data_IF_492847319142
#
_entry.id   IF_492847319142
#
_cell.length_a   1.000
_cell.length_b   1.000
_cell.length_c   1.000
_cell.angle_alpha   90.00
_cell.angle_beta   90.00
_cell.angle_gamma   90.00
#
_symmetry.space_group_name_H-M   'P 1'
#
loop_
_entity.id
_entity.type
_entity.pdbx_description
1 polymer ?
#
# COMPACT_ATOMS: atom_id res chain seq x y z
N UNK A 1 8.87 -6.17 19.25
CA UNK A 1 8.32 -5.33 18.87
C UNK A 1 7.81 -5.20 19.76
N UNK A 2 7.04 -3.28 20.67
CA UNK A 2 5.75 -3.12 21.18
C UNK A 2 4.60 -3.60 20.55
N UNK A 3 4.15 -4.75 21.32
CA UNK A 3 2.52 -4.85 20.72
C UNK A 3 1.66 -4.01 19.86
N UNK A 4 1.49 -2.57 20.13
CA UNK A 4 0.86 -1.46 18.98
C UNK A 4 1.79 -1.44 18.21
N UNK A 5 2.66 -2.42 17.26
CA UNK A 5 4.12 -2.12 16.30
C UNK A 5 4.47 -2.89 15.49
N UNK A 6 3.17 -3.22 14.31
CA UNK A 6 3.01 -4.43 12.64
C UNK A 6 4.84 -3.97 12.43
N UNK A 7 5.29 -4.40 11.97
CA UNK A 7 6.04 -4.12 11.00
C UNK A 7 6.16 -5.17 9.69
N UNK A 8 6.10 -4.10 8.81
CA UNK A 8 5.92 -4.64 7.40
C UNK A 8 6.99 -4.66 6.41
N UNK A 9 7.26 -5.57 5.71
CA UNK A 9 8.98 -5.95 4.66
C UNK A 9 8.45 -5.41 3.31
N UNK A 10 9.07 -4.27 2.96
CA UNK A 10 8.76 -3.36 1.53
C UNK A 10 9.32 -4.43 0.65
N UNK A 11 8.91 -5.04 -0.45
CA UNK A 11 9.43 -6.36 -0.98
C UNK A 11 10.26 -5.20 -2.03
N UNK A 12 10.11 -4.26 -2.66
CA UNK A 12 10.99 -3.46 -3.22
C UNK A 12 12.38 -3.56 -3.47
N UNK A 13 12.56 -3.66 -2.06
CA UNK A 13 14.21 -3.87 -1.31
C UNK A 13 14.59 -4.83 -2.34
N UNK A 14 14.05 -5.68 -1.95
CA UNK A 14 14.68 -7.32 -2.67
C UNK A 14 13.37 -8.15 -2.30
N UNK A 15 13.20 -8.56 -3.48
CA UNK A 15 11.91 -9.74 -4.38
C UNK A 15 12.19 -11.02 -4.55
N UNK A 16 12.96 -11.34 -3.96
CA UNK A 16 13.82 -12.96 -4.01
C UNK A 16 13.11 -13.73 -3.39
N UNK A 17 12.37 -14.86 -4.20
CA UNK A 17 11.17 -15.65 -3.07
C UNK A 17 11.83 -16.09 -2.11
N UNK A 18 13.14 -16.41 -1.77
CA UNK A 18 13.28 -17.36 -0.84
C UNK A 18 13.83 -16.62 0.35
N UNK A 19 14.39 -14.97 -0.05
CA UNK A 19 13.97 -14.05 1.33
C UNK A 19 12.96 -14.03 1.24
N UNK A 20 11.98 -13.64 0.96
CA UNK A 20 10.37 -13.51 1.09
C UNK A 20 10.18 -14.45 2.02
N UNK A 21 10.22 -16.03 1.77
CA UNK A 21 10.07 -17.32 2.40
C UNK A 21 10.50 -17.19 3.74
N UNK A 22 11.76 -16.60 3.62
CA UNK A 22 12.40 -16.71 4.99
C UNK A 22 12.40 -15.73 5.90
N UNK A 23 11.50 -14.23 5.32
CA UNK A 23 11.35 -12.91 6.39
C UNK A 23 9.95 -13.18 6.47
N UNK A 24 8.85 -13.66 6.00
CA UNK A 24 7.56 -13.78 6.09
C UNK A 24 7.14 -14.28 7.94
N UNK A 25 7.94 -15.11 8.35
CA UNK A 25 7.39 -15.68 9.65
C UNK A 25 8.03 -14.74 10.70
N UNK A 26 9.17 -13.79 10.25
CA UNK A 26 9.62 -12.86 10.95
C UNK A 26 8.93 -11.04 11.23
N UNK A 27 8.29 -10.98 10.32
CA UNK A 27 7.05 -10.04 10.04
C UNK A 27 5.70 -9.82 10.09
N UNK A 28 5.28 -8.69 10.17
CA UNK A 28 3.78 -9.14 10.52
C UNK A 28 2.89 -8.93 9.23
N UNK A 29 3.72 -8.35 8.49
CA UNK A 29 3.09 -7.84 6.98
C UNK A 29 3.92 -7.58 5.90
N UNK A 30 3.79 -7.67 4.54
CA UNK A 30 4.24 -7.32 3.39
C UNK A 30 3.67 -5.85 2.87
N UNK A 31 4.79 -5.16 2.13
CA UNK A 31 4.54 -3.92 1.69
C UNK A 31 4.86 -4.00 0.22
N UNK A 32 3.77 -4.35 -1.07
CA UNK A 32 3.98 -3.98 -2.63
C UNK A 32 3.87 -3.08 -3.38
N UNK A 33 4.33 -2.76 -4.49
CA UNK A 33 4.47 -1.66 -4.91
C UNK A 33 4.00 -2.14 -6.89
N UNK A 34 3.75 -3.40 -7.05
CA UNK A 34 3.17 -3.65 -7.85
C UNK A 34 2.50 -5.00 -8.22
N UNK A 35 1.78 -5.28 -9.48
CA UNK A 35 0.70 -6.62 -9.22
C UNK A 35 2.13 -8.14 -9.39
N UNK A 36 3.04 -7.66 -9.34
CA UNK A 36 4.01 -8.90 -9.55
C UNK A 36 4.45 -9.18 -8.12
N UNK A 37 4.87 -7.90 -7.53
CA UNK A 37 5.29 -8.37 -6.01
C UNK A 37 3.76 -9.02 -5.43
N UNK A 38 2.80 -8.26 -5.81
CA UNK A 38 1.53 -9.05 -4.45
C UNK A 38 1.42 -10.59 -5.24
N UNK A 39 1.89 -10.77 -6.56
CA UNK A 39 1.59 -12.14 -6.55
C UNK A 39 2.68 -13.00 -6.05
N UNK A 40 3.75 -12.61 -5.38
CA UNK A 40 5.09 -13.30 -4.76
C UNK A 40 5.05 -13.14 -3.20
N UNK A 41 4.08 -11.86 -2.81
CA UNK A 41 3.77 -11.99 -1.35
C UNK A 41 2.91 -13.02 -1.09
N UNK A 42 1.69 -13.01 -2.27
CA UNK A 42 0.62 -13.81 -1.64
C UNK A 42 0.72 -15.73 -1.42
N UNK A 43 2.27 -15.85 -2.19
CA UNK A 43 2.43 -17.08 -2.01
C UNK A 43 3.11 -17.84 -0.34
N UNK A 44 3.39 -16.52 0.45
CA UNK A 44 4.30 -16.37 1.38
C UNK A 44 3.78 -15.96 3.03
N UNK A 45 2.51 -14.84 2.49
CA UNK A 45 1.75 -14.24 3.28
C UNK A 45 0.32 -14.11 3.23
N UNK A 46 -0.68 -14.06 3.90
CA UNK A 46 -1.79 -14.30 3.98
C UNK A 46 -2.39 -12.38 3.22
N UNK A 47 -3.39 -12.15 2.73
CA UNK A 47 -3.24 -11.51 1.98
C UNK A 47 -3.93 -10.14 2.61
N UNK A 48 -4.56 -10.29 3.96
CA UNK A 48 -5.32 -9.12 4.51
C UNK A 48 -4.08 -8.51 5.35
N UNK A 49 -2.88 -9.13 5.38
CA UNK A 49 -1.58 -8.59 6.15
C UNK A 49 -0.69 -7.97 4.96
N UNK A 50 -0.92 -7.74 3.58
CA UNK A 50 -0.16 -7.09 2.64
C UNK A 50 -0.69 -5.89 2.21
N UNK A 51 -0.19 -4.32 2.15
CA UNK A 51 -0.28 -3.63 1.76
C UNK A 51 0.33 -3.27 0.36
N UNK A 52 -0.75 -2.16 -0.76
CA UNK A 52 -0.15 -1.93 -1.90
C UNK A 52 0.07 -0.64 -2.21
N UNK A 53 0.94 -0.07 -2.03
CA UNK A 53 1.38 1.24 -2.58
C UNK A 53 1.93 1.46 -3.71
N UNK A 54 1.86 2.75 -4.08
CA UNK A 54 2.37 3.07 -5.51
C UNK A 54 1.62 4.20 -6.05
N UNK A 55 1.90 5.23 -6.59
CA UNK A 55 0.97 6.47 -6.93
C UNK A 55 0.17 6.12 -8.68
N UNK A 56 0.62 4.88 -9.22
CA UNK A 56 0.14 4.55 -10.43
C UNK A 56 -0.27 3.50 -10.99
N UNK A 57 -1.32 2.87 -9.68
CA UNK A 57 -1.85 1.77 -9.95
C UNK A 57 -3.26 1.40 -10.69
N UNK A 58 -3.03 0.68 -11.97
CA UNK A 58 -3.67 0.33 -12.88
C UNK A 58 -4.97 -0.51 -12.43
N UNK A 59 -5.98 -0.33 -12.98
CA UNK A 59 -7.47 -0.70 -12.67
C UNK A 59 -6.99 -2.63 -12.46
N UNK A 60 -6.48 -3.04 -13.39
CA UNK A 60 -6.00 -4.67 -13.19
C UNK A 60 -5.76 -4.83 -12.18
N UNK A 61 -4.44 -3.70 -11.51
CA UNK A 61 -3.85 -3.71 -10.09
C UNK A 61 -4.79 -3.70 -9.19
N UNK A 62 -5.50 -2.92 -9.23
CA UNK A 62 -6.49 -2.85 -8.15
C UNK A 62 -7.74 -3.83 -8.21
N UNK A 63 -7.99 -4.08 -9.77
CA UNK A 63 -8.91 -5.52 -9.46
C UNK A 63 -8.02 -6.39 -8.59
N UNK A 64 -7.16 -7.07 -9.05
CA UNK A 64 -6.31 -8.23 -8.52
C UNK A 64 -5.94 -8.24 -6.85
N UNK A 65 -5.35 -6.96 -6.49
CA UNK A 65 -5.82 -6.50 -4.84
C UNK A 65 -6.93 -6.53 -4.18
N UNK A 66 -7.80 -5.95 -4.94
CA UNK A 66 -9.50 -6.13 -4.07
C UNK A 66 -9.48 -7.92 -3.91
N UNK A 67 -8.92 -8.49 -5.04
CA UNK A 67 -9.73 -9.80 -4.92
C UNK A 67 -8.98 -10.89 -4.01
N UNK A 68 -7.70 -10.52 -3.93
CA UNK A 68 -6.80 -10.83 -2.88
C UNK A 68 -7.32 -10.48 -1.76
N UNK A 69 -7.89 -9.72 -0.87
CA UNK A 69 -7.96 -9.15 -0.22
C UNK A 69 -7.38 -8.16 0.45
N UNK A 70 -5.92 -7.63 -0.38
CA UNK A 70 -5.04 -6.64 0.49
C UNK A 70 -5.42 -5.50 0.58
N UNK A 71 -4.79 -4.73 1.42
CA UNK A 71 -5.19 -3.27 1.65
C UNK A 71 -4.36 -2.30 0.60
N UNK A 72 -5.44 -1.64 0.41
CA UNK A 72 -4.62 -0.91 -0.95
C UNK A 72 -4.39 0.69 -0.48
N UNK A 73 -3.43 1.19 -0.27
CA UNK A 73 -2.72 2.19 -0.08
C UNK A 73 -3.16 3.56 -1.49
N UNK A 74 -4.01 4.37 -0.86
CA UNK A 74 -4.56 5.06 -1.97
C UNK A 74 -3.66 6.37 -2.01
N UNK A 75 -3.74 6.68 -3.27
CA UNK A 75 -2.50 7.86 -3.83
C UNK A 75 -3.35 9.13 -4.14
N UNK A 76 -4.37 9.20 -4.72
CA UNK A 76 -5.52 10.20 -5.29
C UNK A 76 -6.89 10.18 -5.05
N UNK A 77 -7.57 10.54 -5.20
CA UNK A 77 -9.22 10.65 -4.74
C UNK A 77 -9.66 9.93 -6.73
N UNK A 78 -8.88 10.02 -7.50
CA UNK A 78 -9.33 9.27 -8.29
C UNK A 78 -8.91 7.77 -8.41
N UNK A 79 -7.95 7.13 -7.61
CA UNK A 79 -8.08 5.63 -7.71
C UNK A 79 -8.68 5.80 -6.58
N UNK A 80 -9.47 6.46 -5.73
CA UNK A 80 -10.24 5.81 -4.69
C UNK A 80 -11.55 5.65 -5.23
N UNK A 81 -11.89 6.64 -6.63
CA UNK A 81 -13.25 6.06 -7.01
C UNK A 81 -13.25 5.03 -7.87
N UNK A 82 -11.96 4.71 -8.64
CA UNK A 82 -11.69 3.24 -9.54
C UNK A 82 -11.65 2.59 -8.71
N UNK A 83 -10.93 2.47 -7.03
CA UNK A 83 -11.03 0.68 -6.42
C UNK A 83 -12.85 0.54 -5.81
N UNK A 84 -13.41 1.99 -5.22
CA UNK A 84 -14.70 1.40 -5.06
C UNK A 84 -15.65 1.20 -6.09
N UNK A 85 -15.77 1.55 -7.86
CA UNK A 85 -16.20 0.99 -8.64
C UNK A 85 -15.85 -0.54 -8.99
N UNK A 86 -14.70 -1.06 -8.95
CA UNK A 86 -14.09 -2.15 -8.95
C UNK A 86 -14.86 -2.81 -8.11
N UNK A 87 -15.00 -2.53 -6.83
CA UNK A 87 -15.47 -3.37 -5.78
C UNK A 87 -17.17 -3.77 -5.79
N UNK A 88 -17.25 -2.47 -6.15
CA UNK A 88 -19.14 -2.72 -6.25
C UNK A 88 -19.07 -3.75 -7.52
N UNK A 89 -17.91 -3.40 -8.43
CA UNK A 89 -18.38 -4.53 -9.97
C UNK A 89 -18.38 -5.72 -9.00
N UNK A 90 -17.55 -6.23 -8.29
CA UNK A 90 -16.76 -7.36 -7.42
C UNK A 90 -18.25 -7.75 -6.28
N UNK A 91 -19.14 -6.84 -5.71
CA UNK A 91 -19.43 -7.74 -4.90
C UNK A 91 -18.65 -7.37 -3.56
N UNK A 92 -17.55 -7.34 -4.00
CA UNK A 92 -16.56 -6.87 -2.35
C UNK A 92 -15.93 -5.58 -2.11
N UNK A 93 -16.35 -5.32 -0.62
CA UNK A 93 -15.67 -3.81 0.30
C UNK A 93 -14.38 -3.99 0.23
N UNK A 94 -13.63 -2.93 -1.13
CA UNK A 94 -12.10 -3.13 -0.32
C UNK A 94 -11.94 -2.78 0.74
N UNK A 95 -10.34 -2.69 1.17
CA UNK A 95 -10.26 -2.53 2.22
C UNK A 95 -8.76 -1.43 1.49
N UNK A 96 -9.16 -0.21 2.00
CA UNK A 96 -8.70 1.60 1.46
C UNK A 96 -7.48 2.15 2.79
N UNK A 97 -6.56 2.37 2.56
CA UNK A 97 -5.84 3.41 3.53
C UNK A 97 -5.71 4.58 2.49
N UNK A 98 -5.62 5.76 3.28
CA UNK A 98 -5.13 7.27 2.36
C UNK A 98 -3.62 7.70 3.24
N UNK A 99 -2.78 7.35 1.70
CA UNK A 99 -1.62 8.11 2.26
C UNK A 99 -1.66 9.12 2.08
N UNK A 100 -1.75 10.13 3.11
CA UNK A 100 -1.52 11.54 3.54
C UNK A 100 -0.32 12.27 3.42
N UNK A 101 0.17 13.34 2.84
CA UNK A 101 1.01 14.26 2.83
C UNK A 101 1.03 15.18 3.91
N UNK A 102 1.79 14.63 4.73
CA UNK A 102 1.66 16.67 6.40
C UNK A 102 1.89 17.31 5.45
N UNK A 103 1.45 18.47 6.30
CA UNK A 103 2.17 20.43 6.20
C UNK A 103 3.32 20.28 6.77
N UNK A 104 4.28 19.50 7.09
CA UNK A 104 4.98 19.78 7.74
C UNK A 104 6.01 19.02 6.75
N UNK A 105 7.29 19.93 6.65
CA UNK A 105 8.55 19.38 6.27
C UNK A 105 9.69 18.27 7.39
N UNK A 106 9.78 16.94 7.66
CA UNK A 106 10.65 16.81 8.42
C UNK A 106 12.09 17.53 7.74
N UNK A 107 12.78 17.97 8.80
CA UNK A 107 13.99 18.94 8.19
C UNK A 107 15.15 17.92 8.78
N UNK A 108 15.86 17.28 8.12
CA UNK A 108 17.05 16.67 8.50
C UNK A 108 17.47 15.58 8.20
N UNK A 109 16.38 14.42 7.44
CA UNK A 109 16.57 13.42 6.34
C UNK A 109 17.47 13.59 5.01
N UNK A 110 17.67 14.79 4.98
CA UNK A 110 17.84 15.30 3.55
C UNK A 110 17.36 14.72 2.14
N UNK A 111 16.25 14.46 2.33
CA UNK A 111 15.33 14.07 1.07
C UNK A 111 14.14 15.04 1.67
N UNK A 112 13.60 15.80 0.99
CA UNK A 112 12.17 16.15 0.83
C UNK A 112 10.93 15.77 0.87
N UNK A 113 10.48 15.05 1.83
CA UNK A 113 8.75 14.25 1.30
C UNK A 113 7.86 14.64 1.92
N UNK A 114 7.70 15.94 2.40
CA UNK A 114 6.24 16.89 2.13
C UNK A 114 6.52 17.86 1.97
N UNK A 115 5.34 18.82 2.31
CA UNK A 115 5.16 20.33 2.50
C UNK A 115 5.14 20.41 0.45
N UNK A 116 5.28 20.12 -0.24
CA UNK A 116 4.72 20.29 -1.95
C UNK A 116 4.26 19.01 -2.41
N UNK A 117 3.59 19.44 -3.52
CA UNK A 117 2.68 18.89 -4.93
C UNK A 117 4.34 17.57 -4.98
N UNK A 118 3.50 16.02 -4.93
CA UNK A 118 3.81 15.26 -4.96
C UNK A 118 3.55 14.45 -5.62
N UNK A 119 3.60 13.28 -6.13
CA UNK A 119 2.90 12.62 -7.22
C UNK A 119 2.02 11.05 -6.05
N UNK A 120 2.54 11.09 -5.11
CA UNK A 120 2.52 10.50 -4.05
C UNK A 120 1.28 10.86 -2.75
N UNK A 121 0.43 10.28 -2.57
CA UNK A 121 -0.58 10.51 -1.54
C UNK A 121 -1.48 11.67 -1.75
N UNK A 122 -2.49 12.28 -0.99
CA UNK A 122 -3.71 13.41 -0.88
C UNK A 122 -3.03 14.19 0.10
N UNK A 123 -2.95 15.64 -0.13
CA UNK A 123 -2.75 16.57 0.62
C UNK A 123 -3.48 16.79 2.02
N UNK A 124 -3.04 16.77 2.88
CA UNK A 124 -3.49 16.63 4.34
C UNK A 124 -5.06 17.54 4.26
N UNK A 125 -5.10 19.04 3.44
CA UNK A 125 -6.32 19.84 3.61
C UNK A 125 -7.44 19.02 3.07
N UNK A 126 -7.37 18.26 2.33
CA UNK A 126 -8.51 17.48 1.69
C UNK A 126 -8.98 16.01 2.35
N UNK A 127 -8.38 16.19 3.30
CA UNK A 127 -8.79 14.61 4.27
C UNK A 127 -9.60 15.68 5.56
N UNK A 128 -10.68 15.19 5.89
CA UNK A 128 -11.50 15.29 6.74
C UNK A 128 -11.31 15.14 8.35
N UNK A 129 -10.87 15.90 9.82
CA UNK A 129 -10.94 15.86 10.95
C UNK A 129 -11.50 14.37 11.58
#
# INVERSE_FOLDING_TARGET
MPKALDIHYAIKANPLPELLAAIAPLVDGLDVASAGELAHANDVMAAERISFAGPGKRDAELDAAIRAGATINLESFAEAQRALAIGQTLGVKPRLAVRVNPDFELRGSGMKMGGRASPFGVETAHVPD
#
